data_IF_065659846391
#
_entry.id   IF_065659846391
#
_cell.length_a   1.000
_cell.length_b   1.000
_cell.length_c   1.000
_cell.angle_alpha   90.00
_cell.angle_beta   90.00
_cell.angle_gamma   90.00
#
_symmetry.space_group_name_H-M   'P 1'
#
loop_
_entity.id
_entity.type
_entity.pdbx_description
1 polymer ?
#
# COMPACT_ATOMS: atom_id res chain seq x y z
N UNK A 1 -26.86 21.10 18.90
CA UNK A 1 -27.01 20.18 17.36
C UNK A 1 -26.41 19.44 17.88
N UNK A 2 -26.57 18.07 17.85
CA UNK A 2 -26.23 16.54 18.51
C UNK A 2 -25.39 16.51 16.60
N UNK A 3 -24.04 16.49 16.88
CA UNK A 3 -23.37 15.79 15.72
C UNK A 3 -24.06 14.62 14.99
N UNK A 4 -23.91 14.51 13.74
CA UNK A 4 -24.75 13.36 13.07
C UNK A 4 -23.47 12.19 12.80
N UNK A 5 -23.58 11.35 14.63
CA UNK A 5 -22.70 10.52 15.03
C UNK A 5 -23.81 9.21 14.09
N UNK A 6 -23.89 9.28 12.70
CA UNK A 6 -24.89 8.32 11.60
C UNK A 6 -23.75 7.46 11.88
N UNK A 7 -24.82 5.97 13.05
CA UNK A 7 -24.04 4.70 12.67
C UNK A 7 -23.60 4.15 11.69
N UNK A 8 -22.28 3.86 11.33
CA UNK A 8 -21.58 3.49 10.39
C UNK A 8 -21.97 1.82 10.55
N UNK A 9 -22.67 1.08 11.62
CA UNK A 9 -22.64 -0.23 11.90
C UNK A 9 -22.72 -0.83 10.37
N UNK A 10 -22.38 -1.94 10.09
CA UNK A 10 -22.10 -2.53 8.86
C UNK A 10 -21.53 -2.22 7.56
N UNK A 11 -21.38 -0.46 7.63
CA UNK A 11 -20.45 0.05 6.06
C UNK A 11 -19.14 -0.23 6.20
N UNK A 12 -18.45 -1.22 5.35
CA UNK A 12 -17.48 -1.33 4.50
C UNK A 12 -16.40 -0.33 3.79
N UNK A 13 -15.18 -0.28 4.41
CA UNK A 13 -14.29 0.52 4.02
C UNK A 13 -13.11 0.09 2.74
N UNK A 14 -12.85 0.70 1.92
CA UNK A 14 -12.36 0.11 0.61
C UNK A 14 -10.73 1.01 1.05
N UNK A 15 -10.06 0.32 1.21
CA UNK A 15 -8.57 1.13 1.42
C UNK A 15 -7.47 0.25 -0.20
N UNK A 16 -7.24 1.45 -0.87
CA UNK A 16 -6.07 1.09 -1.76
C UNK A 16 -4.78 2.04 -1.46
N UNK A 17 -3.95 1.21 -1.61
CA UNK A 17 -2.60 1.57 -1.20
C UNK A 17 -2.01 1.81 -2.05
N UNK A 18 -1.33 3.27 -2.38
CA UNK A 18 -0.40 3.28 -3.75
C UNK A 18 0.83 4.22 -3.45
N UNK A 19 1.73 4.16 -4.64
CA UNK A 19 3.41 4.55 -4.27
C UNK A 19 2.93 5.58 -4.89
N UNK A 20 3.91 7.20 -4.53
CA UNK A 20 3.93 7.04 -3.15
C UNK A 20 3.39 7.07 -2.01
N UNK A 21 3.60 6.48 -0.87
CA UNK A 21 2.83 6.23 0.11
C UNK A 21 1.62 7.41 0.10
N UNK A 22 -0.05 6.77 -0.95
CA UNK A 22 -0.92 7.30 -0.72
C UNK A 22 -2.38 6.47 -0.50
N UNK A 23 -3.12 6.49 0.50
CA UNK A 23 -3.90 5.42 1.01
C UNK A 23 -5.24 6.62 0.40
N UNK A 24 -5.96 5.97 -0.27
CA UNK A 24 -7.34 6.22 -1.22
C UNK A 24 -7.94 5.09 -0.14
N UNK A 25 -9.31 6.38 0.62
CA UNK A 25 -10.30 5.22 1.13
C UNK A 25 -11.77 5.86 0.63
N UNK A 26 -12.68 4.81 0.48
CA UNK A 26 -14.03 4.77 -0.15
C UNK A 26 -14.60 3.91 0.75
N UNK A 27 -16.06 4.34 1.36
CA UNK A 27 -16.90 3.91 2.38
C UNK A 27 -18.19 3.22 1.26
N UNK A 28 -18.54 2.21 1.50
CA UNK A 28 -19.52 1.58 0.98
C UNK A 28 -20.82 1.13 2.26
N UNK A 29 -22.01 0.96 1.66
CA UNK A 29 -23.39 0.58 2.52
C UNK A 29 -23.48 -0.97 2.79
N UNK A 30 -22.46 -1.44 1.45
CA UNK A 30 -22.97 -3.11 1.63
C UNK A 30 -21.58 -3.77 1.20
N UNK A 31 -21.64 -5.04 1.98
CA UNK A 31 -20.01 -5.84 1.44
C UNK A 31 -20.04 -6.20 -0.31
N UNK A 32 -21.11 -6.38 -1.17
CA UNK A 32 -20.64 -6.50 -2.52
C UNK A 32 -20.71 -5.53 -3.23
N UNK A 33 -20.37 -4.13 -2.98
CA UNK A 33 -20.31 -2.89 -3.53
C UNK A 33 -18.52 -2.25 -3.49
N UNK A 34 -18.74 -2.85 -2.12
CA UNK A 34 -17.13 -2.22 -1.40
C UNK A 34 -16.29 -3.49 -2.02
N UNK A 35 -16.78 -4.77 -2.05
CA UNK A 35 -15.76 -5.65 -3.15
C UNK A 35 -15.39 -5.35 -4.57
N UNK A 36 -17.04 -4.69 -5.30
CA UNK A 36 -16.71 -4.56 -7.05
C UNK A 36 -15.83 -3.38 -7.14
N UNK A 37 -15.89 -2.23 -5.95
CA UNK A 37 -14.84 -1.48 -6.20
C UNK A 37 -13.46 -1.05 -5.59
N UNK A 38 -13.41 -2.86 -4.69
CA UNK A 38 -11.88 -3.44 -4.56
C UNK A 38 -11.30 -3.57 -5.84
N UNK A 39 -12.43 -4.62 -6.81
CA UNK A 39 -11.96 -5.75 -7.60
C UNK A 39 -11.47 -4.57 -9.08
N UNK A 40 -11.96 -3.24 -8.99
CA UNK A 40 -11.63 -2.24 -10.37
C UNK A 40 -9.80 -1.86 -9.78
N UNK A 41 -9.93 -1.22 -8.45
CA UNK A 41 -8.46 -1.24 -8.46
C UNK A 41 -7.41 -2.63 -8.48
N UNK A 42 -8.36 -3.90 -8.30
CA UNK A 42 -7.07 -4.74 -8.55
C UNK A 42 -7.16 -5.00 -9.97
N UNK A 43 -7.81 -4.88 -11.07
CA UNK A 43 -7.91 -4.85 -12.29
C UNK A 43 -6.61 -4.30 -12.41
N UNK A 44 -6.92 -3.18 -11.82
CA UNK A 44 -5.92 -1.90 -12.46
C UNK A 44 -4.44 -1.93 -12.24
N UNK A 45 -4.31 -2.67 -11.10
CA UNK A 45 -3.04 -3.26 -10.16
C UNK A 45 -2.63 -4.15 -11.22
N UNK A 46 -2.98 -5.20 -12.29
CA UNK A 46 -2.80 -6.47 -12.44
C UNK A 46 -2.26 -5.88 -13.85
N UNK A 47 -3.38 -5.28 -14.22
CA UNK A 47 -3.05 -4.56 -15.77
C UNK A 47 -2.10 -3.58 -15.93
N UNK A 48 -1.34 -3.36 -15.09
CA UNK A 48 -0.08 -2.40 -15.04
C UNK A 48 1.46 -3.23 -14.53
N UNK A 49 0.76 -4.45 -13.93
CA UNK A 49 2.04 -5.26 -13.80
C UNK A 49 3.42 -4.78 -13.27
N UNK A 50 4.47 -4.64 -13.28
CA UNK A 50 5.30 -4.40 -12.35
C UNK A 50 5.54 -2.77 -12.44
N UNK A 51 4.74 -1.89 -13.60
CA UNK A 51 4.90 -0.26 -13.50
C UNK A 51 3.52 0.09 -12.62
N UNK A 52 2.42 -0.91 -11.64
CA UNK A 52 1.54 -0.62 -10.87
C UNK A 52 1.85 0.29 -9.29
N UNK A 53 1.44 1.43 -9.85
CA UNK A 53 1.49 2.07 -8.03
C UNK A 53 0.90 1.54 -7.34
N UNK A 54 0.12 0.91 -7.48
CA UNK A 54 -1.34 -0.16 -6.75
C UNK A 54 -0.20 -0.94 -5.93
N UNK A 55 -0.21 -1.14 -4.80
CA UNK A 55 1.08 -1.41 -3.57
C UNK A 55 -0.64 -2.77 -2.65
N UNK A 56 -1.47 -2.48 -2.05
CA UNK A 56 -2.38 -3.11 -1.74
C UNK A 56 -3.56 -2.62 -1.81
N UNK A 57 -5.17 -3.25 -1.76
CA UNK A 57 -6.03 -3.25 -2.44
C UNK A 57 -6.81 -3.95 -1.07
N UNK A 58 -7.77 -3.94 -0.23
CA UNK A 58 -8.36 -4.11 1.34
C UNK A 58 -9.93 -3.43 1.51
N UNK A 59 -10.91 -4.50 1.53
CA UNK A 59 -12.05 -4.39 2.02
C UNK A 59 -12.16 -4.57 3.79
N UNK A 60 -12.19 -3.94 4.37
CA UNK A 60 -12.68 -3.88 6.28
C UNK A 60 -13.97 -3.59 5.92
N UNK A 61 -14.34 -4.10 7.05
CA UNK A 61 -15.89 -4.03 8.15
C UNK A 61 -15.38 -2.86 8.98
N UNK A 62 -16.09 -1.77 8.97
CA UNK A 62 -15.67 -0.18 9.99
C UNK A 62 -15.77 -0.52 10.89
N UNK A 63 -16.60 -1.48 11.69
CA UNK A 63 -16.77 -1.90 12.74
C UNK A 63 -15.41 -3.09 13.71
N UNK A 64 -15.29 -4.06 12.78
CA UNK A 64 -14.04 -4.93 12.86
C UNK A 64 -13.04 -4.78 12.88
N UNK A 65 -12.72 -4.07 11.75
CA UNK A 65 -11.10 -3.71 11.65
C UNK A 65 -10.41 -4.89 10.12
N UNK A 66 -10.95 -6.00 10.58
CA UNK A 66 -10.67 -7.19 9.92
C UNK A 66 -10.89 -7.04 8.31
N UNK A 67 -10.01 -7.75 7.25
CA UNK A 67 -10.12 -7.47 5.82
C UNK A 67 -11.42 -8.68 5.18
N UNK A 68 -12.05 -8.21 4.87
CA UNK A 68 -12.89 -9.39 4.12
C UNK A 68 -12.40 -9.61 2.50
N UNK A 69 -11.85 -8.35 2.35
CA UNK A 69 -11.40 -8.75 1.08
C UNK A 69 -9.93 -8.32 0.86
N UNK A 70 -8.57 -8.78 0.26
CA UNK A 70 -7.89 -8.09 0.15
C UNK A 70 -6.69 -8.49 -0.60
N UNK A 71 -5.87 -7.88 -1.52
CA UNK A 71 -4.84 -7.96 -2.53
C UNK A 71 -4.14 -7.03 -2.60
N UNK A 72 -2.98 -8.07 -2.92
CA UNK A 72 -1.79 -7.31 -2.44
C UNK A 72 -0.61 -7.32 -4.27
N UNK A 73 -0.04 -6.45 -4.10
CA UNK A 73 1.02 -6.31 -5.48
C UNK A 73 1.99 -7.60 -5.02
N UNK A 74 1.86 -8.46 -3.85
CA UNK A 74 2.95 -9.65 -3.97
C UNK A 74 2.43 -10.58 -3.72
N UNK A 75 1.30 -10.81 -4.72
CA UNK A 75 0.49 -12.25 -4.44
C UNK A 75 0.58 -12.59 -6.03
N UNK A 76 1.05 -13.73 -5.73
CA UNK A 76 1.15 -14.59 -6.73
C UNK A 76 0.61 -14.17 -8.38
N UNK A 77 -0.75 -14.62 -7.71
CA UNK A 77 -1.97 -13.60 -9.13
C UNK A 77 -1.76 -12.61 -9.80
N UNK A 78 -0.12 -11.95 -9.62
CA UNK A 78 0.14 -10.54 -9.64
C UNK A 78 0.87 -10.88 -11.81
N UNK A 79 1.43 -12.22 -11.52
CA UNK A 79 2.11 -12.99 -12.19
C UNK A 79 3.29 -12.16 -12.94
N UNK A 80 3.82 -11.77 -11.33
CA UNK A 80 5.64 -10.87 -11.40
C UNK A 80 6.54 -11.93 -11.51
N UNK A 81 7.69 -11.83 -12.40
CA UNK A 81 8.62 -12.45 -12.18
C UNK A 81 9.33 -12.17 -10.90
N UNK A 82 11.06 -12.73 -10.46
CA UNK A 82 11.19 -13.00 -9.17
C UNK A 82 11.98 -11.18 -9.24
N UNK A 83 12.62 -10.83 -10.29
CA UNK A 83 12.92 -9.94 -10.26
C UNK A 83 12.16 -8.50 -10.10
N UNK A 84 10.86 -8.46 -10.62
CA UNK A 84 9.71 -7.52 -10.29
C UNK A 84 9.17 -7.48 -9.13
N UNK A 85 8.96 -8.54 -8.22
CA UNK A 85 8.78 -9.13 -6.68
C UNK A 85 10.02 -8.59 -6.37
N UNK A 86 10.72 -8.78 -6.28
CA UNK A 86 12.50 -7.97 -5.92
C UNK A 86 12.67 -6.92 -5.68
N UNK A 87 12.32 -6.07 -7.18
CA UNK A 87 12.23 -5.03 -7.12
C UNK A 87 11.45 -3.82 -6.56
N UNK A 88 10.00 -4.38 -6.49
CA UNK A 88 9.06 -3.76 -5.44
C UNK A 88 9.48 -4.05 -4.08
N UNK A 89 9.88 -5.23 -3.49
CA UNK A 89 9.92 -5.20 -2.27
C UNK A 89 10.97 -4.23 -1.68
N UNK A 90 12.20 -4.05 -2.59
CA UNK A 90 13.33 -3.03 -2.07
C UNK A 90 12.36 -1.56 -2.18
N UNK A 91 11.79 -1.44 -3.22
CA UNK A 91 11.09 -0.13 -3.51
C UNK A 91 10.17 -0.08 -2.26
N UNK A 92 9.23 -0.75 -2.13
CA UNK A 92 8.28 -0.65 -1.04
C UNK A 92 8.95 -0.49 0.44
N UNK A 93 10.00 -0.95 0.76
CA UNK A 93 10.83 -0.91 1.63
C UNK A 93 11.54 0.66 2.42
N UNK A 94 12.42 0.95 0.95
CA UNK A 94 12.82 2.17 1.57
C UNK A 94 12.17 3.51 1.38
N UNK A 95 11.26 3.65 0.22
CA UNK A 95 10.11 5.25 -0.42
C UNK A 95 9.86 5.72 0.81
N UNK A 96 8.68 5.06 1.65
CA UNK A 96 8.32 5.48 2.64
C UNK A 96 9.13 6.23 3.24
N UNK A 97 10.05 5.81 3.78
CA UNK A 97 11.37 6.37 5.04
C UNK A 97 11.89 7.66 4.21
N UNK A 98 12.41 7.61 2.76
CA UNK A 98 12.74 8.32 2.04
C UNK A 98 12.22 9.79 2.02
N UNK A 99 10.70 9.44 1.72
CA UNK A 99 9.56 10.58 1.37
C UNK A 99 9.71 10.95 2.70
N UNK A 100 9.45 10.63 4.04
CA UNK A 100 8.94 11.06 5.52
C UNK A 100 10.21 11.77 5.65
N UNK A 101 11.66 11.25 6.01
CA UNK A 101 12.90 12.02 5.97
C UNK A 101 12.88 12.93 4.58
N UNK A 102 12.66 13.38 3.88
CA UNK A 102 12.92 14.13 3.25
C UNK A 102 11.68 15.48 3.65
N UNK A 103 10.30 15.04 3.84
CA UNK A 103 9.65 16.11 4.44
C UNK A 103 9.77 16.51 5.65
N UNK A 104 11.10 15.50 6.68
CA UNK A 104 10.99 16.19 8.16
C UNK A 104 12.21 17.25 7.82
N UNK A 105 13.21 16.61 6.99
CA UNK A 105 14.17 17.73 6.52
C UNK A 105 13.84 19.21 6.06
N UNK A 106 12.78 19.32 5.11
CA UNK A 106 11.86 20.37 5.45
C UNK A 106 11.30 20.62 5.99
N UNK A 107 11.04 20.32 7.34
CA UNK A 107 10.49 20.81 8.61
C UNK A 107 11.50 21.28 9.53
N UNK A 108 12.97 20.83 9.05
CA UNK A 108 14.12 21.17 10.20
C UNK A 108 13.69 20.34 11.25
N UNK A 109 13.27 19.17 11.24
CA UNK A 109 13.17 18.67 12.57
C UNK A 109 14.46 17.30 12.26
N UNK A 110 14.72 17.64 13.78
CA UNK A 110 16.19 16.67 14.16
C UNK A 110 15.90 15.18 14.00
N UNK A 111 14.55 15.08 13.51
CA UNK A 111 14.99 13.05 14.05
C UNK A 111 14.47 12.80 12.67
N UNK A 112 15.34 11.39 12.20
CA UNK A 112 15.14 10.74 11.19
C UNK A 112 14.42 9.35 11.26
N UNK A 113 13.29 9.25 10.33
CA UNK A 113 12.83 7.63 10.18
C UNK A 113 14.33 6.52 9.93
N UNK A 114 15.17 5.97 10.71
CA UNK A 114 15.47 4.97 10.20
C UNK A 114 15.33 3.42 9.63
N UNK A 115 16.04 2.84 8.62
CA UNK A 115 15.35 1.89 7.91
C UNK A 115 15.06 0.82 9.18
N UNK A 116 13.83 0.03 9.19
CA UNK A 116 13.67 -0.98 9.95
C UNK A 116 14.20 -2.18 9.14
N UNK A 117 14.47 -3.20 9.97
CA UNK A 117 15.39 -4.13 9.56
C UNK A 117 14.96 -4.66 7.98
N UNK A 118 16.14 -5.09 7.20
CA UNK A 118 15.49 -5.41 6.07
C UNK A 118 15.36 -7.64 5.86
N UNK A 119 14.60 -7.82 5.66
CA UNK A 119 14.25 -9.31 5.78
C UNK A 119 15.04 -10.01 5.18
N UNK A 120 15.51 -10.97 5.78
CA UNK A 120 17.23 -11.98 4.81
C UNK A 120 15.96 -12.75 3.71
N UNK A 121 14.70 -12.69 3.97
CA UNK A 121 14.32 -13.91 2.68
C UNK A 121 13.71 -13.51 1.90
N UNK A 122 13.63 -12.03 2.05
CA UNK A 122 13.92 -11.26 0.51
C UNK A 122 15.17 -11.45 -0.21
N UNK A 123 15.77 -11.89 -0.04
CA UNK A 123 17.44 -11.85 -0.77
C UNK A 123 18.75 -10.64 -0.01
N UNK A 124 19.66 -10.28 -0.47
CA UNK A 124 20.66 -9.40 0.10
C UNK A 124 19.87 -7.75 -0.24
N UNK A 125 20.10 -6.88 0.36
CA UNK A 125 19.40 -5.78 0.20
C UNK A 125 20.60 -5.15 -0.60
N UNK A 126 20.32 -4.09 -1.90
CA UNK A 126 20.85 -4.13 -2.85
C UNK A 126 21.75 -2.79 -2.41
N UNK A 127 22.59 -1.73 -2.76
CA UNK A 127 22.67 -0.22 -2.65
C UNK A 127 22.15 0.54 -3.21
N UNK A 128 21.59 0.28 -4.84
CA UNK A 128 20.33 1.14 -5.52
C UNK A 128 19.62 0.27 -5.59
N UNK A 129 17.84 0.75 -5.32
CA UNK A 129 16.85 0.20 -6.25
C UNK A 129 16.60 -0.17 -6.72
N UNK A 130 16.48 -1.29 -7.49
CA UNK A 130 16.10 -1.85 -9.35
C UNK A 130 14.63 -0.94 -9.74
N UNK A 131 14.15 -0.53 -8.48
CA UNK A 131 12.43 -0.27 -9.34
C UNK A 131 12.77 1.39 -9.35
N UNK A 132 13.65 2.14 -8.81
CA UNK A 132 13.82 3.94 -8.43
C UNK A 132 15.07 4.32 -8.98
N UNK A 133 16.05 3.46 -8.73
CA UNK A 133 17.32 4.02 -9.44
C UNK A 133 17.70 4.56 -8.21
N UNK A 134 17.47 4.76 -7.06
CA UNK A 134 17.52 5.67 -5.71
C UNK A 134 18.77 4.90 -4.92
N UNK A 135 19.90 5.26 -4.41
CA UNK A 135 20.90 4.83 -3.46
C UNK A 135 20.09 4.59 -1.91
N UNK A 136 20.13 3.07 -1.93
CA UNK A 136 19.32 2.82 -0.60
C UNK A 136 20.44 3.28 0.87
#
# INVERSE_FOLDING_TARGET
MPSEAVSRLGEFAVRVSSFPLRVERTTCGTESAAIELALESVRRLRSEGAASRIRSVEVRRVDDCRPVFSASYFDPEQGLSDAEAYAARVCGWHLPRDILNANYMASNARWRAGDGPWPQEWGPLPETCPSCGRRI
#
